data_IF_047913319567
#
_entry.id   IF_047913319567
#
_cell.length_a   1.000
_cell.length_b   1.000
_cell.length_c   1.000
_cell.angle_alpha   90.00
_cell.angle_beta   90.00
_cell.angle_gamma   90.00
#
_symmetry.space_group_name_H-M   'P 1'
#
loop_
_entity.id
_entity.type
_entity.pdbx_description
1 polymer ?
#
# COMPACT_ATOMS: atom_id res chain seq x y z
N UNK A 1 11.81 21.39 -7.09
CA UNK A 1 11.73 20.45 -7.00
C UNK A 1 13.08 20.16 -6.23
N UNK A 2 13.36 19.34 -5.61
CA UNK A 2 14.39 18.45 -5.68
C UNK A 2 15.31 17.56 -6.75
N UNK A 3 16.59 17.44 -7.31
CA UNK A 3 17.06 16.55 -8.08
C UNK A 3 16.60 15.28 -7.75
N UNK A 4 16.64 14.35 -8.35
CA UNK A 4 16.17 12.72 -8.45
C UNK A 4 17.44 12.17 -8.20
N UNK A 5 17.42 11.83 -7.33
CA UNK A 5 18.43 11.02 -6.57
C UNK A 5 18.48 9.05 -5.65
N UNK A 6 16.94 8.91 -6.38
CA UNK A 6 16.41 7.62 -5.82
C UNK A 6 17.04 6.40 -6.76
N UNK A 7 17.50 5.24 -6.15
CA UNK A 7 17.72 4.26 -6.79
C UNK A 7 16.84 3.08 -7.49
N UNK A 8 16.94 2.38 -8.32
CA UNK A 8 16.05 1.69 -8.87
C UNK A 8 14.96 0.74 -7.96
N UNK A 9 16.30 0.04 -7.29
CA UNK A 9 16.10 -1.48 -6.19
C UNK A 9 16.82 -1.14 -5.05
N UNK A 10 16.26 -1.79 -4.07
CA UNK A 10 16.41 -1.90 -2.92
C UNK A 10 16.99 -3.63 -2.26
N UNK A 11 17.61 -3.89 -2.52
CA UNK A 11 17.96 -5.84 -1.64
C UNK A 11 17.41 -5.59 -0.28
N UNK A 12 16.96 -7.13 0.15
CA UNK A 12 16.51 -7.23 1.41
C UNK A 12 17.26 -6.95 2.19
N UNK A 13 18.69 -8.00 2.18
CA UNK A 13 19.22 -8.01 2.79
C UNK A 13 20.00 -6.46 3.59
N UNK A 14 19.73 -5.07 2.54
CA UNK A 14 19.99 -3.95 2.82
C UNK A 14 18.29 -3.48 4.21
N UNK A 15 17.74 -3.89 3.63
CA UNK A 15 16.54 -3.40 4.50
C UNK A 15 16.14 -4.08 5.55
N UNK A 16 16.98 -4.85 6.16
CA UNK A 16 16.99 -5.16 7.36
C UNK A 16 18.06 -4.74 8.59
N UNK A 17 19.20 -3.71 7.86
CA UNK A 17 19.95 -2.61 8.61
C UNK A 17 19.53 -1.17 8.44
N UNK A 18 18.40 -0.85 7.81
CA UNK A 18 17.79 0.31 7.81
C UNK A 18 16.74 0.94 9.16
N UNK A 19 17.42 2.22 9.53
CA UNK A 19 16.37 2.84 10.78
C UNK A 19 14.92 1.82 10.53
N UNK A 20 14.56 2.13 11.78
CA UNK A 20 13.14 1.73 11.59
C UNK A 20 11.99 2.95 11.92
N UNK A 21 11.37 3.43 11.03
CA UNK A 21 10.41 4.63 10.88
C UNK A 21 8.70 3.72 11.31
N UNK A 22 8.19 4.99 11.97
CA UNK A 22 6.48 4.56 12.40
C UNK A 22 6.12 5.72 12.53
N UNK A 23 4.46 5.51 12.45
CA UNK A 23 4.02 7.12 12.36
C UNK A 23 3.90 7.16 13.94
N UNK A 24 4.15 8.38 14.41
CA UNK A 24 4.88 9.07 15.67
C UNK A 24 3.06 10.14 16.02
N UNK A 25 2.16 10.22 15.10
CA UNK A 25 1.02 11.36 15.65
C UNK A 25 -0.17 10.51 16.02
N UNK A 26 -1.38 11.29 15.92
CA UNK A 26 -2.38 10.40 17.14
C UNK A 26 -3.18 9.53 16.18
N UNK A 27 -3.22 8.48 16.92
CA UNK A 27 -3.89 7.17 16.49
C UNK A 27 -5.31 7.30 17.03
N UNK A 28 -6.12 7.27 15.87
CA UNK A 28 -8.05 7.51 16.83
C UNK A 28 -8.63 5.83 15.62
N UNK A 29 -8.87 5.41 16.69
CA UNK A 29 -10.09 4.44 16.61
C UNK A 29 -11.26 5.09 16.64
N UNK A 30 -12.03 4.50 15.21
CA UNK A 30 -13.32 4.79 14.64
C UNK A 30 -14.18 3.27 14.68
N UNK A 31 -14.17 2.72 16.03
CA UNK A 31 -15.51 2.05 15.99
C UNK A 31 -16.86 1.84 16.61
N UNK A 32 -17.30 2.83 16.26
CA UNK A 32 -18.42 3.57 16.75
C UNK A 32 -18.70 4.12 15.88
N UNK A 33 -20.32 4.29 15.42
CA UNK A 33 -20.91 5.09 14.10
C UNK A 33 -20.98 6.59 14.90
N UNK A 34 -21.00 6.75 15.73
CA UNK A 34 -20.88 8.57 16.48
C UNK A 34 -19.66 8.93 16.44
N UNK A 35 -18.25 8.31 15.96
CA UNK A 35 -17.08 8.55 15.86
C UNK A 35 -16.68 9.06 14.71
N UNK A 36 -17.72 8.99 13.48
CA UNK A 36 -17.60 8.90 12.01
C UNK A 36 -17.42 10.48 11.63
N UNK A 37 -18.82 10.89 12.15
CA UNK A 37 -18.51 12.26 11.51
C UNK A 37 -17.71 13.51 12.60
N UNK A 38 -16.80 13.39 13.30
CA UNK A 38 -15.70 13.74 13.30
C UNK A 38 -14.83 13.49 13.20
N UNK A 39 -14.29 12.35 12.90
CA UNK A 39 -13.55 12.02 11.48
C UNK A 39 -13.26 12.73 10.53
N UNK A 40 -14.70 12.76 9.82
CA UNK A 40 -15.30 13.19 8.88
C UNK A 40 -14.76 15.08 8.12
N UNK A 41 -15.13 15.25 9.56
CA UNK A 41 -15.00 16.93 9.97
C UNK A 41 -13.63 17.63 9.48
N UNK A 42 -12.52 16.44 10.41
CA UNK A 42 -10.97 16.30 10.40
C UNK A 42 -10.80 15.95 8.48
N UNK A 43 -11.26 14.72 8.26
CA UNK A 43 -10.93 14.51 6.99
C UNK A 43 -11.41 14.91 5.87
N UNK A 44 -12.31 15.81 5.48
CA UNK A 44 -12.95 16.57 4.68
C UNK A 44 -12.54 18.32 4.75
N UNK A 45 -11.77 18.70 5.45
CA UNK A 45 -10.39 19.61 5.41
C UNK A 45 -8.98 19.59 4.60
N UNK A 46 -8.58 18.34 4.43
CA UNK A 46 -8.00 17.78 3.72
C UNK A 46 -7.47 17.83 2.69
N UNK A 47 -6.22 18.53 1.83
CA UNK A 47 -6.14 18.08 0.73
C UNK A 47 -5.47 16.78 -0.02
N UNK A 48 -4.73 16.58 1.00
CA UNK A 48 -4.55 14.76 0.77
C UNK A 48 -4.49 13.90 1.61
N UNK A 49 -4.35 12.71 1.88
CA UNK A 49 -4.47 11.75 2.44
C UNK A 49 -4.16 10.90 2.08
N UNK A 50 -3.15 10.05 2.87
CA UNK A 50 -2.95 8.61 2.81
C UNK A 50 -4.11 7.41 3.25
N UNK A 51 -3.98 6.22 2.33
CA UNK A 51 -5.08 5.15 2.33
C UNK A 51 -4.46 3.73 2.21
N UNK A 52 -4.98 2.86 3.15
CA UNK A 52 -4.85 1.68 3.25
C UNK A 52 -6.04 0.70 3.70
N UNK A 53 -5.57 -0.32 3.53
CA UNK A 53 -6.53 -1.65 3.28
C UNK A 53 -6.40 -2.49 4.76
N UNK A 54 -6.71 -3.23 5.49
CA UNK A 54 -6.42 -4.60 5.71
C UNK A 54 -7.80 -5.41 5.59
N UNK A 55 -7.46 -6.59 5.61
CA UNK A 55 -8.32 -7.95 5.79
C UNK A 55 -7.53 -9.05 6.17
N UNK A 56 -8.71 -9.90 7.39
CA UNK A 56 -8.19 -11.33 7.54
C UNK A 56 -7.17 -12.15 6.31
N UNK A 57 -6.23 -12.84 6.80
CA UNK A 57 -5.50 -13.37 5.64
C UNK A 57 -5.57 -14.32 5.52
N UNK A 58 -6.00 -14.96 3.81
CA UNK A 58 -6.55 -16.19 3.62
C UNK A 58 -5.28 -17.18 3.67
N UNK A 59 -5.25 -18.22 3.69
CA UNK A 59 -4.39 -19.45 3.29
C UNK A 59 -4.77 -20.37 2.54
N UNK A 60 -6.31 -20.29 2.06
CA UNK A 60 -7.02 -21.30 0.94
C UNK A 60 -6.91 -20.45 -0.05
N UNK A 61 -6.62 -20.95 -0.96
CA UNK A 61 -6.65 -20.14 -2.50
C UNK A 61 -8.00 -20.28 -2.98
N UNK A 62 -8.27 -19.05 -3.40
CA UNK A 62 -9.71 -18.37 -4.19
C UNK A 62 -10.54 -17.91 -2.99
N UNK A 63 -10.30 -18.24 -1.03
CA UNK A 63 -10.44 -17.34 -0.35
C UNK A 63 -10.42 -16.01 -0.27
N UNK A 64 -11.24 -14.86 -0.14
CA UNK A 64 -11.32 -13.70 -0.09
C UNK A 64 -12.28 -13.15 1.21
N UNK A 65 -11.52 -12.72 2.09
CA UNK A 65 -12.32 -11.90 3.16
C UNK A 65 -12.47 -10.32 2.98
N UNK A 66 -13.43 -10.18 3.29
CA UNK A 66 -13.97 -8.51 2.90
C UNK A 66 -12.85 -7.68 4.10
N UNK A 67 -12.64 -6.10 3.01
CA UNK A 67 -11.60 -5.45 4.12
C UNK A 67 -12.42 -5.03 5.39
N UNK A 68 -11.82 -5.50 6.60
CA UNK A 68 -11.95 -5.33 7.97
C UNK A 68 -11.37 -3.76 8.29
N UNK A 69 -10.47 -3.35 7.95
CA UNK A 69 -9.94 -1.91 8.81
C UNK A 69 -9.90 -1.08 7.21
N UNK A 70 -10.14 0.37 7.57
CA UNK A 70 -9.53 1.42 6.42
C UNK A 70 -8.72 2.22 7.37
N UNK A 71 -7.74 2.39 7.05
CA UNK A 71 -6.75 3.44 7.13
C UNK A 71 -6.03 4.21 6.40
N UNK A 72 -7.17 6.07 7.35
CA UNK A 72 -6.74 7.00 6.74
C UNK A 72 -5.74 7.91 7.53
N UNK A 73 -4.36 8.11 7.02
CA UNK A 73 -2.99 9.14 7.37
C UNK A 73 -3.63 10.44 6.94
N UNK A 74 -3.18 11.45 7.89
CA UNK A 74 -2.42 12.77 7.40
C UNK A 74 -1.10 12.37 7.98
N UNK A 75 -0.61 14.27 8.13
CA UNK A 75 1.00 13.85 8.59
C UNK A 75 0.88 13.80 10.47
N UNK A 76 -0.24 14.17 10.85
CA UNK A 76 -0.35 14.70 12.08
C UNK A 76 -1.10 13.81 12.80
N UNK A 77 -2.73 12.70 11.97
CA UNK A 77 -3.42 12.01 12.56
C UNK A 77 -3.98 10.98 11.38
N UNK A 78 -4.06 9.50 11.91
CA UNK A 78 -4.34 8.24 11.29
C UNK A 78 -5.25 7.88 11.89
N UNK A 79 -6.78 7.63 10.99
CA UNK A 79 -7.65 7.31 11.66
C UNK A 79 -8.03 5.76 11.03
N UNK A 80 -8.43 5.22 11.93
CA UNK A 80 -8.45 3.53 11.94
C UNK A 80 -10.12 2.81 12.07
N UNK A 81 -10.93 3.15 11.02
CA UNK A 81 -11.94 2.64 10.56
C UNK A 81 -12.12 1.38 10.86
N UNK A 82 -12.96 0.70 11.37
CA UNK A 82 -13.43 -0.45 11.87
C UNK A 82 -14.34 -1.38 11.12
N UNK A 83 -14.16 -1.60 9.90
CA UNK A 83 -15.66 -1.96 8.97
C UNK A 83 -16.08 -3.32 9.20
N UNK A 84 -15.72 -3.64 10.50
CA UNK A 84 -16.29 -5.07 10.92
C UNK A 84 -17.05 -4.37 11.89
N UNK A 85 -17.20 -3.59 12.72
CA UNK A 85 -17.75 -2.95 13.83
C UNK A 85 -19.09 -1.95 13.15
N UNK A 86 -18.44 -1.15 11.96
CA UNK A 86 -19.57 0.31 11.86
C UNK A 86 -19.94 -0.10 10.08
N UNK A 87 -19.10 -1.22 9.45
CA UNK A 87 -20.04 -0.91 7.77
C UNK A 87 -18.91 -0.35 7.52
N UNK A 88 -19.55 0.02 6.20
CA UNK A 88 -18.52 1.45 5.51
C UNK A 88 -19.77 2.42 5.48
N UNK A 89 -19.22 3.54 6.22
CA UNK A 89 -20.21 4.72 6.15
C UNK A 89 -20.72 5.61 5.12
N UNK A 90 -21.83 5.81 5.03
CA UNK A 90 -22.05 6.71 3.55
C UNK A 90 -20.95 8.14 3.47
N UNK A 91 -20.90 8.88 4.81
CA UNK A 91 -19.67 9.79 4.62
C UNK A 91 -17.84 9.73 4.07
N UNK A 92 -17.55 7.96 4.40
CA UNK A 92 -16.78 7.52 4.07
C UNK A 92 -17.11 7.19 2.68
N UNK A 93 -17.75 6.53 2.17
CA UNK A 93 -17.99 6.55 0.67
C UNK A 93 -17.84 7.86 -0.32
N UNK A 94 -18.27 9.03 0.01
CA UNK A 94 -18.74 10.13 0.17
C UNK A 94 -17.15 10.93 0.09
N UNK A 95 -15.97 10.56 0.61
CA UNK A 95 -14.86 10.64 1.35
C UNK A 95 -13.86 10.19 -0.19
N UNK A 96 -14.24 9.25 -0.49
CA UNK A 96 -13.75 9.03 -2.03
C UNK A 96 -14.22 8.57 -2.34
N UNK A 97 -15.43 9.22 -3.19
CA UNK A 97 -15.67 10.18 -4.11
C UNK A 97 -15.45 11.45 -4.54
N UNK A 98 -15.48 12.00 -3.30
CA UNK A 98 -15.02 13.44 -3.51
C UNK A 98 -13.36 13.97 -4.80
N UNK A 99 -13.97 14.32 -5.59
CA UNK A 99 -12.58 14.97 -6.53
C UNK A 99 -11.83 16.09 -5.83
N UNK A 100 -12.12 17.07 -4.82
CA UNK A 100 -10.92 17.81 -4.24
C UNK A 100 -9.77 17.40 -3.40
N UNK A 101 -10.23 15.64 -2.52
CA UNK A 101 -9.42 15.17 -1.63
C UNK A 101 -8.46 14.15 -2.77
N UNK A 102 -7.13 14.32 -2.20
CA UNK A 102 -6.27 13.78 -3.59
C UNK A 102 -5.99 12.18 -1.92
N UNK A 103 -6.48 10.81 -2.67
CA UNK A 103 -6.47 9.74 -1.92
C UNK A 103 -4.50 9.07 -2.68
N UNK A 104 -4.43 9.01 -1.78
CA UNK A 104 -3.11 8.10 -2.38
C UNK A 104 -2.86 6.53 -1.80
N UNK A 105 -2.57 5.65 -2.06
CA UNK A 105 -2.73 4.32 -1.61
C UNK A 105 -1.67 3.16 -2.45
N UNK A 106 -1.10 2.43 -2.14
CA UNK A 106 -0.39 1.56 -3.20
C UNK A 106 -0.96 0.43 -3.43
N UNK A 107 -1.07 -0.32 -4.86
CA UNK A 107 -1.84 -1.43 -5.43
C UNK A 107 -3.26 -1.12 -5.22
N UNK A 108 -3.96 0.37 -4.94
CA UNK A 108 -4.70 0.79 -4.51
C UNK A 108 -6.35 0.45 -5.37
N UNK A 109 -6.37 -0.03 -6.66
CA UNK A 109 -7.27 -0.58 -7.30
C UNK A 109 -8.36 -1.56 -6.66
N UNK A 110 -7.20 -2.56 -5.75
CA UNK A 110 -8.00 -3.39 -5.45
C UNK A 110 -8.66 -3.52 -3.83
N UNK A 111 -7.94 -2.33 -3.51
CA UNK A 111 -8.64 -1.73 -1.90
C UNK A 111 -9.97 -1.06 -2.64
N UNK A 112 -9.79 0.11 -3.41
CA UNK A 112 -10.69 0.45 -3.82
C UNK A 112 -12.37 -0.88 -4.40
N UNK A 113 -11.88 -1.60 -4.87
CA UNK A 113 -12.81 -2.75 -5.28
C UNK A 113 -13.33 -3.47 -4.37
N UNK A 114 -13.15 -3.44 -3.22
CA UNK A 114 -12.94 -4.14 -1.57
C UNK A 114 -13.93 -3.14 -1.07
N UNK A 115 -13.79 -2.25 -0.76
CA UNK A 115 -14.68 -1.12 -0.76
C UNK A 115 -16.15 -1.00 -1.28
N UNK A 116 -16.37 -1.13 -2.20
CA UNK A 116 -17.10 -0.80 -3.41
C UNK A 116 -17.74 -2.80 -3.29
N UNK A 117 -17.24 -3.47 -2.97
CA UNK A 117 -18.03 -4.25 -2.42
C UNK A 117 -19.06 -4.17 -1.32
N UNK A 118 -18.64 -3.65 -0.52
CA UNK A 118 -19.17 -3.20 0.87
C UNK A 118 -20.56 -2.00 0.57
N UNK A 119 -20.38 -1.13 -0.20
CA UNK A 119 -21.24 -0.06 -0.63
C UNK A 119 -21.10 0.52 -1.59
N UNK A 120 -21.77 0.85 -2.82
CA UNK A 120 -21.47 1.27 -4.22
C UNK A 120 -21.05 3.09 -4.10
N UNK A 121 -19.66 3.52 -4.33
CA UNK A 121 -19.35 4.50 -4.86
C UNK A 121 -18.59 4.69 -5.51
N UNK A 122 -18.32 5.93 -6.77
CA UNK A 122 -17.47 6.06 -7.71
C UNK A 122 -16.48 6.49 -7.38
N UNK A 123 -14.90 5.69 -7.33
CA UNK A 123 -13.76 6.58 -6.81
C UNK A 123 -13.27 8.08 -7.77
N UNK A 124 -13.07 8.63 -6.80
CA UNK A 124 -12.29 10.35 -7.71
C UNK A 124 -11.35 10.55 -7.11
N UNK A 125 -10.20 11.07 -7.68
CA UNK A 125 -8.64 11.30 -7.29
C UNK A 125 -8.19 10.51 -6.72
N UNK A 126 -7.99 9.24 -7.12
CA UNK A 126 -7.18 8.13 -5.98
C UNK A 126 -6.11 8.19 -7.54
N UNK A 127 -5.02 8.08 -6.34
CA UNK A 127 -3.49 7.91 -6.98
C UNK A 127 -3.08 6.44 -6.28
N UNK A 128 -2.72 5.66 -7.03
CA UNK A 128 -1.83 4.61 -6.97
C UNK A 128 -0.47 4.63 -7.12
N UNK A 129 0.32 4.58 -6.16
CA UNK A 129 1.85 4.86 -5.97
C UNK A 129 2.68 4.01 -7.23
N UNK A 130 1.87 2.69 -7.05
CA UNK A 130 2.97 1.68 -8.24
C UNK A 130 2.97 2.34 -9.56
N UNK A 131 1.90 3.14 -9.71
CA UNK A 131 1.08 3.80 -11.23
C UNK A 131 2.52 5.31 -11.73
N UNK A 132 2.99 5.85 -10.50
CA UNK A 132 3.50 6.58 -10.80
C UNK A 132 5.38 6.58 -10.51
N UNK A 133 5.37 5.78 -9.42
CA UNK A 133 7.01 5.81 -9.15
C UNK A 133 7.79 5.70 -10.08
N UNK A 134 7.33 4.85 -11.19
CA UNK A 134 8.57 4.39 -12.27
C UNK A 134 8.49 5.78 -13.25
N UNK A 135 7.97 6.31 -13.02
CA UNK A 135 8.53 8.06 -13.60
C UNK A 135 9.73 8.69 -13.05
N UNK A 136 9.72 8.16 -11.71
CA UNK A 136 10.70 8.71 -10.64
C UNK A 136 12.52 7.97 -10.84
N UNK A 137 12.42 6.66 -11.67
CA UNK A 137 13.21 5.95 -11.33
C UNK A 137 12.89 4.33 -10.74
N UNK A 138 12.16 4.61 -9.61
CA UNK A 138 11.66 3.60 -8.80
C UNK A 138 11.34 2.20 -9.53
N UNK A 139 11.66 0.90 -9.61
CA UNK A 139 11.38 -0.07 -10.35
C UNK A 139 10.68 -1.11 -9.16
N UNK A 140 10.72 -1.06 -7.84
CA UNK A 140 10.35 -1.60 -6.45
C UNK A 140 9.00 -1.17 -6.54
N UNK A 141 7.73 -2.40 -6.55
CA UNK A 141 6.45 -2.00 -6.68
C UNK A 141 5.99 -2.24 -5.21
N UNK A 142 6.79 -2.90 -3.90
CA UNK A 142 6.41 -2.94 -2.24
C UNK A 142 6.80 -1.84 -1.85
N UNK A 143 5.47 -1.19 -0.61
CA UNK A 143 5.51 0.16 0.08
C UNK A 143 6.69 -0.10 0.90
N UNK A 144 6.79 -1.20 1.70
CA UNK A 144 8.24 -1.03 2.34
C UNK A 144 9.70 -0.98 1.52
N UNK A 145 9.91 -1.29 0.62
CA UNK A 145 10.80 -0.83 -0.50
C UNK A 145 10.91 0.21 -0.72
N UNK A 146 9.86 1.01 -1.73
CA UNK A 146 9.83 2.42 -1.81
C UNK A 146 9.78 3.30 -0.91
N UNK A 147 9.21 2.82 0.26
CA UNK A 147 9.80 4.07 1.24
C UNK A 147 10.78 3.74 1.88
N UNK A 148 12.00 2.79 1.76
CA UNK A 148 13.08 2.64 2.02
C UNK A 148 14.34 3.34 0.96
N UNK A 149 13.85 3.20 -0.24
CA UNK A 149 14.15 3.93 -1.22
C UNK A 149 13.89 5.75 -1.21
N UNK A 150 13.14 5.96 -0.57
CA UNK A 150 12.81 7.58 -0.92
C UNK A 150 13.01 8.26 0.47
N UNK A 151 13.61 7.52 1.85
CA UNK A 151 13.96 7.58 2.94
C UNK A 151 15.26 7.58 3.98
N UNK A 152 15.53 6.11 3.08
CA UNK A 152 16.68 5.49 3.36
C UNK A 152 16.27 5.09 4.69
N UNK A 153 15.10 4.53 5.27
CA UNK A 153 14.15 3.83 6.40
C UNK A 153 13.78 2.82 5.92
N UNK A 154 13.16 1.67 6.79
CA UNK A 154 12.36 1.04 6.67
C UNK A 154 11.04 0.76 7.41
N UNK A 155 10.02 0.34 7.36
CA UNK A 155 8.45 0.63 7.82
C UNK A 155 8.38 -1.39 8.34
N UNK A 156 7.69 -1.95 8.94
CA UNK A 156 7.33 -2.86 9.70
C UNK A 156 6.31 -3.73 8.40
N UNK A 157 6.91 -5.10 9.01
CA UNK A 157 6.25 -6.22 8.07
C UNK A 157 5.68 -6.75 9.49
N UNK A 158 5.20 -6.88 10.79
CA UNK A 158 5.28 -7.83 11.61
C UNK A 158 3.47 -7.98 11.54
N UNK A 159 2.69 -7.18 11.04
CA UNK A 159 1.28 -7.37 11.79
C UNK A 159 0.45 -7.76 10.17
N UNK A 160 1.26 -8.11 8.95
CA UNK A 160 0.44 -7.73 7.84
C UNK A 160 -0.21 -9.39 7.79
N UNK A 161 0.11 -9.89 8.56
CA UNK A 161 -0.71 -11.77 8.86
C UNK A 161 -1.77 -12.21 9.64
N UNK A 162 -1.92 -10.71 10.56
CA UNK A 162 -2.56 -11.19 11.91
C UNK A 162 -3.98 -11.05 11.37
N UNK A 163 -4.65 -11.66 12.23
CA UNK A 163 -6.04 -11.08 12.04
C UNK A 163 -6.90 -10.29 12.80
N UNK A 164 -7.54 -9.04 11.41
CA UNK A 164 -7.96 -8.02 11.49
C UNK A 164 -9.61 -7.66 11.93
N UNK A 165 -9.93 -8.90 11.82
CA UNK A 165 -11.64 -9.09 12.22
C UNK A 165 -11.75 -9.43 14.18
N UNK A 166 -10.18 -8.88 14.97
CA UNK A 166 -10.18 -9.80 16.62
C UNK A 166 -11.52 -8.45 17.00
N UNK A 167 -11.64 -8.48 17.90
CA UNK A 167 -12.75 -7.68 18.85
C UNK A 167 -11.96 -6.29 19.29
N UNK A 168 -10.78 -6.09 19.26
CA UNK A 168 -9.88 -5.34 19.44
C UNK A 168 -8.68 -5.28 18.28
N UNK A 169 -7.95 -4.02 18.39
CA UNK A 169 -6.52 -4.06 17.51
C UNK A 169 -6.05 -4.00 18.36
N UNK A 170 -4.51 -4.76 18.67
CA UNK A 170 -3.10 -4.10 19.28
C UNK A 170 -2.53 -3.31 19.25
N UNK A 171 -2.13 -2.28 20.16
CA UNK A 171 -1.42 -1.09 19.56
C UNK A 171 -0.35 -1.51 18.78
N UNK A 172 0.30 -2.54 18.61
CA UNK A 172 1.10 -3.23 17.50
C UNK A 172 0.16 -3.05 15.85
N UNK A 173 -1.22 -3.47 16.25
CA UNK A 173 -1.75 -3.40 14.72
C UNK A 173 -2.13 -2.03 14.72
N UNK A 174 -2.89 -1.53 15.60
CA UNK A 174 -2.78 0.08 14.90
C UNK A 174 -1.50 1.16 15.27
N UNK A 175 -0.10 0.91 15.34
CA UNK A 175 0.93 1.17 15.05
C UNK A 175 1.42 1.20 13.86
N UNK A 176 1.20 -0.14 13.06
CA UNK A 176 1.63 -0.46 11.83
C UNK A 176 0.39 -0.46 11.30
N UNK A 177 -0.83 -0.48 11.52
CA UNK A 177 -1.79 0.28 10.06
C UNK A 177 -1.89 1.66 9.61
N UNK A 178 -1.54 2.53 10.70
CA UNK A 178 -1.16 4.13 10.67
C UNK A 178 0.16 4.21 9.88
N UNK A 179 0.90 3.77 10.40
CA UNK A 179 2.45 3.90 9.62
C UNK A 179 2.25 3.46 8.11
N UNK A 180 1.56 2.56 7.76
CA UNK A 180 1.67 2.06 6.25
C UNK A 180 0.55 2.93 5.31
N UNK A 181 -0.68 3.94 5.93
CA UNK A 181 -1.57 4.73 5.56
C UNK A 181 -0.48 5.82 5.41
N UNK A 182 0.14 6.40 6.40
CA UNK A 182 1.06 7.49 6.87
C UNK A 182 2.08 7.42 5.54
N UNK A 183 2.39 5.98 5.43
CA UNK A 183 3.76 5.84 4.31
C UNK A 183 3.52 6.20 2.87
N UNK A 184 2.53 5.63 2.39
CA UNK A 184 1.85 6.42 1.45
C UNK A 184 1.97 7.76 0.59
N UNK A 185 1.50 8.46 1.70
CA UNK A 185 0.79 9.81 1.94
C UNK A 185 2.35 10.67 1.76
N UNK A 186 3.20 10.27 2.57
CA UNK A 186 4.84 10.79 2.30
C UNK A 186 5.34 10.47 1.25
N UNK A 187 5.28 9.27 0.71
CA UNK A 187 5.91 9.19 -0.49
C UNK A 187 5.56 9.93 -1.32
N UNK A 188 4.30 9.64 -1.60
CA UNK A 188 3.60 11.15 -2.69
C UNK A 188 3.99 12.40 -2.75
N UNK A 189 4.54 13.14 -1.64
CA UNK A 189 4.76 14.06 -1.11
C UNK A 189 6.32 14.11 -1.21
N UNK A 190 6.77 12.92 -1.43
CA UNK A 190 8.49 12.98 -1.76
C UNK A 190 8.43 13.43 -2.98
N UNK A 191 7.84 12.49 -3.88
CA UNK A 191 7.62 12.09 -5.30
C UNK A 191 7.15 13.86 -5.94
N UNK A 192 6.36 14.49 -5.51
CA UNK A 192 6.14 15.40 -5.89
C UNK A 192 7.12 16.85 -5.69
N UNK A 193 7.74 16.92 -4.51
CA UNK A 193 8.95 17.40 -4.83
C UNK A 193 10.27 17.36 -5.42
N UNK A 194 10.19 16.05 -5.88
CA UNK A 194 11.21 15.79 -6.91
C UNK A 194 11.53 15.55 -8.34
N UNK A 195 12.28 16.16 -9.02
CA UNK A 195 12.00 16.27 -10.45
C UNK A 195 12.15 14.55 -10.78
N UNK A 196 11.28 14.57 -11.85
CA UNK A 196 10.96 12.93 -12.42
C UNK A 196 12.07 12.94 -13.58
N UNK A 197 12.32 11.79 -13.55
CA UNK A 197 13.14 11.39 -14.73
C UNK A 197 12.52 11.91 -16.34
N UNK A 198 13.08 12.25 -17.16
CA UNK A 198 13.39 12.53 -18.62
C UNK A 198 12.19 11.18 -19.11
N UNK A 199 11.11 11.43 -19.47
CA UNK A 199 10.11 10.45 -19.98
C UNK A 199 10.57 9.44 -20.63
N UNK A 200 11.16 9.87 -21.82
CA UNK A 200 12.28 8.41 -22.63
C UNK A 200 13.28 7.55 -21.73
N UNK A 201 13.62 8.37 -21.25
CA UNK A 201 14.94 7.32 -19.66
C UNK A 201 13.75 6.48 -18.78
N UNK A 202 12.80 7.07 -18.26
CA UNK A 202 11.96 6.02 -17.62
C UNK A 202 11.01 4.96 -18.33
N UNK A 203 11.06 5.42 -19.25
CA UNK A 203 10.00 4.22 -20.20
C UNK A 203 11.33 3.07 -20.35
N UNK A 204 12.55 3.80 -20.70
CA UNK A 204 13.55 2.66 -20.97
C UNK A 204 13.77 2.13 -20.21
N UNK A 205 14.03 2.16 -18.69
CA UNK A 205 13.85 2.10 -17.39
C UNK A 205 13.05 1.09 -17.10
N UNK A 206 12.02 1.08 -17.15
CA UNK A 206 10.81 0.25 -17.25
C UNK A 206 10.80 -1.29 -18.30
N UNK A 207 11.02 -1.09 -19.46
CA UNK A 207 11.17 -1.40 -20.28
C UNK A 207 12.29 -2.40 -20.43
N UNK A 208 12.94 -2.24 -19.96
CA UNK A 208 14.63 -3.03 -19.39
C UNK A 208 14.24 -3.58 -18.10
N UNK A 209 13.29 -3.41 -17.34
CA UNK A 209 12.96 -4.27 -16.10
C UNK A 209 12.19 -5.57 -16.32
N UNK A 210 10.92 -4.76 -17.42
CA UNK A 210 10.08 -5.60 -17.93
C UNK A 210 10.68 -6.74 -18.75
N UNK A 211 11.59 -6.65 -19.27
CA UNK A 211 12.24 -8.19 -20.41
C UNK A 211 13.14 -8.80 -19.00
N UNK A 212 13.39 -8.38 -18.29
CA UNK A 212 14.18 -8.84 -16.62
C UNK A 212 13.52 -9.95 -16.24
N UNK A 213 12.31 -9.25 -16.01
CA UNK A 213 11.24 -10.29 -15.23
C UNK A 213 11.04 -11.22 -16.09
N UNK A 214 10.32 -10.99 -17.47
CA UNK A 214 10.04 -11.90 -18.42
C UNK A 214 11.51 -13.41 -18.67
N UNK A 215 12.21 -12.47 -18.78
CA UNK A 215 13.33 -13.51 -18.80
C UNK A 215 13.22 -14.55 -17.48
N UNK A 216 13.58 -13.88 -16.34
CA UNK A 216 13.66 -14.64 -14.99
C UNK A 216 12.25 -15.68 -14.91
N UNK A 217 11.44 -15.32 -15.29
CA UNK A 217 9.82 -16.06 -15.15
C UNK A 217 10.25 -17.41 -16.33
N UNK A 218 10.48 -17.08 -17.50
CA UNK A 218 10.84 -18.09 -18.46
C UNK A 218 12.07 -19.26 -17.72
N UNK A 219 13.10 -18.79 -16.97
CA UNK A 219 13.99 -19.42 -16.86
C UNK A 219 13.42 -20.65 -15.28
N UNK A 220 12.24 -19.70 -14.15
CA UNK A 220 11.88 -20.79 -13.45
C UNK A 220 10.93 -21.60 -13.91
N UNK A 221 10.07 -21.37 -15.02
CA UNK A 221 9.39 -22.48 -15.54
C UNK A 221 10.26 -23.64 -16.95
N UNK A 222 11.23 -23.58 -16.98
CA UNK A 222 12.22 -24.48 -17.77
C UNK A 222 12.86 -24.85 -16.56
N UNK A 223 13.31 -24.46 -15.40
CA UNK A 223 13.88 -25.19 -14.22
C UNK A 223 12.45 -26.65 -13.75
N UNK A 224 12.04 -25.44 -13.59
CA UNK A 224 10.32 -26.54 -13.01
C UNK A 224 10.54 -27.75 -14.15
N UNK A 225 9.91 -27.77 -15.27
CA UNK A 225 9.87 -28.80 -16.37
C UNK A 225 11.06 -29.89 -16.14
N UNK A 226 12.50 -29.36 -16.48
CA UNK A 226 13.41 -30.29 -16.08
C UNK A 226 13.25 -31.06 -14.70
N UNK A 227 13.00 -30.32 -13.48
CA UNK A 227 13.13 -31.21 -12.67
C UNK A 227 11.59 -31.98 -12.05
N UNK A 228 10.61 -32.04 -13.31
CA UNK A 228 9.99 -32.52 -13.06
C UNK A 228 9.79 -33.90 -14.17
N UNK A 229 10.52 -33.99 -15.43
CA UNK A 229 11.41 -34.82 -16.35
C UNK A 229 12.45 -35.64 -15.45
N UNK A 230 12.90 -35.18 -14.37
CA UNK A 230 13.91 -36.26 -13.57
C UNK A 230 13.41 -36.82 -12.74
N UNK A 231 12.17 -36.00 -12.05
CA UNK A 231 11.38 -37.66 -10.91
C UNK A 231 10.96 -38.82 -11.92
N UNK A 232 10.10 -38.29 -13.13
CA UNK A 232 9.44 -39.47 -13.84
C UNK A 232 10.48 -40.32 -14.50
N UNK A 233 12.03 -40.20 -14.78
CA UNK A 233 12.80 -40.79 -14.61
C UNK A 233 13.47 -42.12 -13.62
N UNK A 234 13.31 -41.49 -12.25
CA UNK A 234 13.49 -42.43 -11.15
C UNK A 234 12.34 -43.12 -10.67
N UNK A 235 11.42 -43.26 -11.14
CA UNK A 235 10.75 -43.96 -10.75
C UNK A 235 9.62 -44.59 -11.70
N UNK A 236 10.73 -45.31 -12.82
CA UNK A 236 10.78 -46.20 -13.44
C UNK A 236 11.62 -47.28 -13.47
#
# INVERSE_FOLDING_TARGET
MKENHYIHHIAKDILQWMPLARFEGEVIIVDRPEQVDEAMDYLNRQNTIGVDTESRPSFKRGVHYPTALVQIATEERCYLFRLTHIGLPQALADLFANPRICKVGLAFRDDLNGLRRRRDFKPKNCIDLQSIVGKYGILDLGLQKIFAICFEKKISKSQQLTNWENSHLTPEQARYASTDAWATLLIYKDLLSTKPLPPHEAEALQRAELERQQQHQQEIIALREQASLSTQNQTT
#
